data_IF_776329331343
#
_entry.id   IF_776329331343
#
_cell.length_a   1.000
_cell.length_b   1.000
_cell.length_c   1.000
_cell.angle_alpha   90.00
_cell.angle_beta   90.00
_cell.angle_gamma   90.00
#
_symmetry.space_group_name_H-M   'P 1'
#
loop_
_entity.id
_entity.type
_entity.pdbx_description
1 polymer ?
#
# COMPACT_ATOMS: atom_id res chain seq x y z
N UNK A 1 -19.46 -1.32 -26.35
CA UNK A 1 -17.99 -0.97 -25.99
C UNK A 1 -18.13 -1.57 -23.91
N UNK A 2 -18.89 -3.40 -24.17
CA UNK A 2 -19.69 -3.43 -22.88
C UNK A 2 -18.94 -4.30 -21.81
N UNK A 3 -17.59 -4.94 -22.14
CA UNK A 3 -16.84 -6.31 -21.89
C UNK A 3 -15.86 -5.63 -20.67
N UNK A 4 -15.53 -4.68 -20.86
CA UNK A 4 -13.87 -4.50 -19.76
C UNK A 4 -14.24 -2.75 -19.03
N UNK A 5 -15.02 -2.00 -19.60
CA UNK A 5 -14.66 -0.91 -18.69
C UNK A 5 -15.83 -0.25 -18.66
N UNK A 6 -17.49 -1.29 -18.68
CA UNK A 6 -19.04 -1.37 -17.92
C UNK A 6 -18.44 -1.88 -16.41
N UNK A 7 -19.41 -1.97 -15.47
CA UNK A 7 -20.17 -2.22 -14.10
C UNK A 7 -20.38 -3.83 -14.24
N UNK A 8 -21.20 -4.30 -14.96
CA UNK A 8 -21.54 -5.54 -15.33
C UNK A 8 -20.00 -6.48 -15.03
N UNK A 9 -20.66 -7.56 -14.02
CA UNK A 9 -19.22 -8.34 -14.00
C UNK A 9 -19.52 -9.52 -15.17
N UNK A 10 -18.55 -9.88 -15.78
CA UNK A 10 -18.86 -10.67 -16.60
C UNK A 10 -17.99 -12.43 -16.47
N UNK A 11 -17.12 -12.14 -15.75
CA UNK A 11 -16.13 -13.14 -14.93
C UNK A 11 -15.56 -13.31 -13.66
N UNK A 12 -15.92 -13.86 -12.65
CA UNK A 12 -15.34 -13.41 -11.21
C UNK A 12 -14.06 -13.87 -11.20
N UNK A 13 -13.20 -12.93 -10.21
CA UNK A 13 -11.83 -12.56 -10.04
C UNK A 13 -11.36 -14.46 -9.29
N UNK A 14 -10.50 -15.25 -9.99
CA UNK A 14 -9.73 -16.64 -9.37
C UNK A 14 -8.08 -15.90 -8.61
N UNK A 15 -8.40 -16.61 -7.77
CA UNK A 15 -6.78 -16.55 -7.03
C UNK A 15 -5.93 -17.07 -8.09
N UNK A 16 -4.48 -16.97 -7.53
CA UNK A 16 -3.61 -17.88 -8.32
C UNK A 16 -3.88 -18.10 -9.57
N UNK A 17 -4.75 -17.90 -10.53
CA UNK A 17 -4.68 -17.90 -12.31
C UNK A 17 -3.72 -17.54 -13.08
N UNK A 18 -3.86 -17.26 -13.54
CA UNK A 18 -2.33 -17.38 -15.13
C UNK A 18 -2.09 -15.66 -15.06
N UNK A 19 -3.15 -14.52 -15.00
CA UNK A 19 -3.00 -13.39 -14.90
C UNK A 19 -2.87 -13.01 -13.58
N UNK A 20 -3.86 -13.46 -12.20
CA UNK A 20 -3.12 -13.30 -10.56
C UNK A 20 -1.01 -13.32 -11.18
N UNK A 21 -1.01 -14.26 -11.29
CA UNK A 21 0.42 -14.86 -11.31
C UNK A 21 1.38 -13.93 -12.11
N UNK A 22 1.06 -12.96 -12.66
CA UNK A 22 1.78 -12.19 -14.52
C UNK A 22 1.37 -10.81 -13.31
N UNK A 23 0.33 -10.69 -12.36
CA UNK A 23 0.91 -8.90 -11.35
C UNK A 23 1.70 -9.65 -10.45
N UNK A 24 1.83 -10.70 -9.46
CA UNK A 24 2.64 -10.67 -8.54
C UNK A 24 4.04 -10.86 -8.94
N UNK A 25 4.05 -11.77 -10.62
CA UNK A 25 5.40 -11.18 -11.43
C UNK A 25 6.46 -10.45 -11.39
N UNK A 26 5.16 -9.04 -12.37
CA UNK A 26 5.25 -7.73 -12.38
C UNK A 26 5.57 -7.30 -10.89
N UNK A 27 5.07 -7.36 -10.00
CA UNK A 27 5.10 -6.84 -8.20
C UNK A 27 6.50 -6.55 -8.12
N UNK A 28 7.04 -7.89 -7.91
CA UNK A 28 8.21 -8.68 -7.84
C UNK A 28 9.20 -7.84 -8.62
N UNK A 29 9.23 -7.72 -10.02
CA UNK A 29 9.97 -7.45 -10.75
C UNK A 29 10.45 -6.46 -10.61
N UNK A 30 9.29 -5.57 -10.75
CA UNK A 30 9.38 -3.88 -9.84
C UNK A 30 10.48 -3.76 -8.58
N UNK A 31 10.46 -4.84 -7.37
CA UNK A 31 11.21 -4.62 -6.50
C UNK A 31 12.72 -4.97 -6.71
N UNK A 32 12.80 -6.02 -7.95
CA UNK A 32 14.34 -6.59 -7.91
C UNK A 32 14.70 -5.11 -8.96
N UNK A 33 13.82 -4.81 -9.74
CA UNK A 33 14.60 -3.21 -10.67
C UNK A 33 15.09 -2.11 -9.78
N UNK A 34 14.38 -1.68 -8.84
CA UNK A 34 14.64 -1.02 -7.56
C UNK A 34 15.90 -1.16 -7.29
N UNK A 35 15.85 -2.38 -6.37
CA UNK A 35 17.03 -2.83 -6.42
C UNK A 35 18.33 -3.23 -7.08
N UNK A 36 18.34 -3.39 -7.85
CA UNK A 36 19.18 -3.48 -9.07
C UNK A 36 19.70 -2.15 -9.15
N UNK A 37 18.93 -0.90 -9.39
CA UNK A 37 19.31 0.21 -9.78
C UNK A 37 19.09 1.13 -8.90
N UNK A 38 19.30 0.31 -7.73
CA UNK A 38 19.37 1.57 -6.18
C UNK A 38 20.49 2.62 -6.42
N UNK A 39 21.40 1.94 -6.37
CA UNK A 39 22.47 3.44 -6.89
C UNK A 39 22.62 4.04 -7.47
N UNK A 40 22.09 3.68 -8.74
CA UNK A 40 21.68 5.07 -9.91
C UNK A 40 20.85 5.91 -9.21
N UNK A 41 19.68 5.61 -8.79
CA UNK A 41 18.84 6.55 -8.23
C UNK A 41 19.43 7.40 -7.07
N UNK A 42 19.58 6.55 -6.43
CA UNK A 42 20.35 7.10 -5.01
C UNK A 42 21.17 8.94 -5.55
N UNK A 43 22.30 8.30 -6.43
CA UNK A 43 23.26 9.39 -6.63
C UNK A 43 22.90 10.22 -7.74
N UNK A 44 22.29 9.76 -8.80
CA UNK A 44 22.07 10.48 -10.06
C UNK A 44 20.12 11.24 -10.07
N UNK A 45 20.71 12.74 -9.64
CA UNK A 45 19.51 13.58 -9.19
C UNK A 45 18.22 13.42 -9.89
N UNK A 46 18.61 13.22 -11.45
CA UNK A 46 17.40 13.56 -12.83
C UNK A 46 16.97 12.23 -12.79
N UNK A 47 17.45 10.74 -12.64
CA UNK A 47 16.61 9.38 -12.13
C UNK A 47 15.65 9.76 -11.26
N UNK A 48 16.59 9.78 -10.07
CA UNK A 48 15.03 10.02 -8.68
C UNK A 48 14.45 11.01 -8.95
N UNK A 49 14.43 12.32 -9.63
CA UNK A 49 13.31 13.35 -9.91
C UNK A 49 12.23 12.40 -10.80
N UNK A 50 12.88 11.99 -11.45
CA UNK A 50 11.86 11.29 -12.44
C UNK A 50 11.24 9.62 -12.16
N UNK A 51 11.67 9.30 -11.40
CA UNK A 51 11.49 8.33 -10.86
C UNK A 51 10.05 8.58 -9.21
N UNK A 52 10.59 9.44 -8.46
CA UNK A 52 9.00 10.47 -7.70
C UNK A 52 8.65 11.05 -8.33
N UNK A 53 8.46 11.85 -9.58
CA UNK A 53 7.16 11.97 -10.06
C UNK A 53 6.58 11.17 -10.91
N UNK A 54 6.97 10.18 -11.37
CA UNK A 54 6.21 9.06 -12.01
C UNK A 54 5.63 8.56 -10.66
N UNK A 55 5.97 7.95 -9.87
CA UNK A 55 5.16 7.12 -8.32
C UNK A 55 4.37 8.37 -8.09
N UNK A 56 4.24 9.50 -8.00
CA UNK A 56 3.33 10.86 -7.56
C UNK A 56 2.04 10.62 -9.18
N UNK A 57 2.65 10.52 -10.01
CA UNK A 57 1.37 11.25 -11.01
C UNK A 57 0.78 9.62 -11.28
N UNK A 58 1.45 8.60 -11.31
CA UNK A 58 0.67 7.23 -11.66
C UNK A 58 -0.23 7.06 -10.58
N UNK A 59 0.19 7.11 -8.52
CA UNK A 59 -0.74 7.60 -7.92
C UNK A 59 -1.97 8.25 -8.09
N UNK A 60 -1.74 9.46 -8.69
CA UNK A 60 -2.86 10.62 -8.52
C UNK A 60 -3.87 9.81 -9.77
N UNK A 61 -3.27 9.55 -10.96
CA UNK A 61 -4.11 9.19 -12.25
C UNK A 61 -4.85 7.63 -11.87
N UNK A 62 -4.32 6.81 -11.37
CA UNK A 62 -4.77 6.08 -10.98
C UNK A 62 -6.00 6.25 -10.14
N UNK A 63 -6.39 7.27 -9.17
CA UNK A 63 -7.40 7.07 -7.98
C UNK A 63 -8.26 8.41 -9.29
N UNK A 64 -7.66 9.18 -9.94
CA UNK A 64 -8.50 10.28 -10.81
C UNK A 64 -9.51 9.22 -11.81
N UNK A 65 -8.75 8.16 -12.86
CA UNK A 65 -9.27 7.17 -13.34
C UNK A 65 -10.44 6.26 -12.45
N UNK A 66 -10.13 6.05 -11.33
CA UNK A 66 -11.66 5.16 -10.84
C UNK A 66 -12.39 5.92 -10.72
N UNK A 67 -12.08 7.09 -9.80
CA UNK A 67 -13.35 8.25 -9.66
C UNK A 67 -13.90 8.42 -10.78
N UNK A 68 -13.40 8.70 -11.82
CA UNK A 68 -13.92 9.10 -13.37
C UNK A 68 -14.92 7.57 -13.93
N UNK A 69 -13.99 6.54 -13.71
CA UNK A 69 -14.82 5.06 -13.81
C UNK A 69 -15.87 4.77 -13.10
N UNK A 70 -15.99 5.26 -11.58
CA UNK A 70 -17.70 5.47 -11.19
C UNK A 70 -18.16 5.80 -11.98
N UNK A 71 -18.36 7.59 -11.79
CA UNK A 71 -18.72 8.61 -12.19
C UNK A 71 -19.66 8.00 -13.67
N UNK A 72 -18.83 7.73 -14.65
CA UNK A 72 -18.91 7.09 -15.95
C UNK A 72 -19.91 6.17 -16.15
N UNK A 73 -20.07 4.87 -15.58
CA UNK A 73 -20.66 4.21 -15.01
C UNK A 73 -21.96 3.95 -13.88
N UNK A 74 -21.99 5.35 -13.55
CA UNK A 74 -23.04 5.83 -12.89
C UNK A 74 -23.16 5.26 -11.13
N UNK A 75 -22.10 4.25 -10.87
CA UNK A 75 -21.93 3.86 -9.83
C UNK A 75 -21.31 4.38 -8.28
N UNK A 76 -20.79 5.47 -8.69
CA UNK A 76 -20.48 6.58 -7.75
C UNK A 76 -20.99 6.88 -6.37
N UNK A 77 -20.50 6.78 -5.75
CA UNK A 77 -21.01 7.07 -4.21
C UNK A 77 -20.14 7.26 -3.30
N UNK A 78 -21.03 8.01 -2.00
CA UNK A 78 -20.16 8.44 -0.98
C UNK A 78 -19.64 7.30 -0.02
N UNK A 79 -20.46 6.48 -0.11
CA UNK A 79 -20.51 4.95 1.15
C UNK A 79 -19.32 4.17 0.61
N UNK A 80 -18.89 3.83 -0.46
CA UNK A 80 -17.66 3.26 -1.35
C UNK A 80 -16.88 3.40 -1.91
N UNK A 81 -17.31 5.15 -2.75
CA UNK A 81 -15.84 5.27 -3.79
C UNK A 81 -15.56 6.23 -3.04
N UNK A 82 -15.33 6.78 -1.76
CA UNK A 82 -14.06 8.03 -1.09
C UNK A 82 -13.19 7.02 -0.80
N UNK A 83 -11.90 7.88 -1.04
CA UNK A 83 -10.47 7.43 -0.66
C UNK A 83 -10.07 7.22 0.92
N UNK A 84 -11.34 6.57 1.22
CA UNK A 84 -11.08 6.39 2.96
C UNK A 84 -10.81 4.78 3.37
N UNK A 85 -10.90 3.97 2.44
CA UNK A 85 -10.10 3.07 2.99
C UNK A 85 -8.21 3.37 3.00
N UNK A 86 -7.54 2.31 3.83
CA UNK A 86 -6.61 2.11 4.33
C UNK A 86 -5.49 2.57 2.75
N UNK A 87 -5.73 1.65 1.85
CA UNK A 87 -5.23 1.90 0.63
C UNK A 87 -5.08 3.26 0.19
N UNK A 88 -6.16 3.72 0.22
CA UNK A 88 -6.96 5.16 -0.36
C UNK A 88 -6.18 6.24 0.61
N UNK A 89 -6.29 6.41 1.74
CA UNK A 89 -5.37 7.07 2.66
C UNK A 89 -3.91 6.78 2.61
N UNK A 90 -3.82 5.78 2.27
CA UNK A 90 -1.91 5.69 1.90
C UNK A 90 -1.44 6.25 0.76
N UNK A 91 -2.54 6.08 -0.38
CA UNK A 91 -2.19 6.66 -1.54
C UNK A 91 -2.03 7.77 -1.39
N UNK A 92 -2.96 9.16 -0.87
CA UNK A 92 -2.96 10.31 -0.35
C UNK A 92 -1.89 10.74 0.08
N UNK A 93 -1.79 10.22 1.51
CA UNK A 93 0.09 10.12 2.40
C UNK A 93 1.35 10.42 1.28
N UNK A 94 1.12 9.32 0.78
CA UNK A 94 2.24 8.94 -0.41
C UNK A 94 2.61 10.03 -1.43
N UNK A 95 1.29 10.65 -1.97
CA UNK A 95 1.41 11.38 -2.63
C UNK A 95 1.93 12.73 -2.30
N UNK A 96 1.69 12.96 -0.97
CA UNK A 96 1.99 14.41 -0.07
C UNK A 96 3.45 14.05 0.35
N UNK A 97 3.51 13.04 0.73
CA UNK A 97 5.63 12.36 1.20
C UNK A 97 5.87 12.60 -0.21
N UNK A 98 5.80 12.56 -1.40
CA UNK A 98 6.54 12.52 -2.56
C UNK A 98 6.78 14.19 -3.02
N UNK A 99 5.96 14.56 -3.28
CA UNK A 99 5.91 16.14 -3.10
C UNK A 99 6.82 17.36 -1.84
N UNK A 100 6.45 16.90 -0.63
CA UNK A 100 6.83 17.76 0.52
C UNK A 100 8.29 17.06 1.04
N UNK A 101 8.77 15.81 0.96
CA UNK A 101 9.59 14.89 1.50
C UNK A 101 9.35 15.00 3.29
N UNK A 102 8.47 15.36 3.45
CA UNK A 102 8.00 15.08 5.03
C UNK A 102 8.49 14.11 5.97
N UNK A 103 9.45 13.77 7.07
CA UNK A 103 9.76 12.71 7.49
C UNK A 103 8.53 11.97 7.84
N UNK A 104 7.55 12.91 8.40
CA UNK A 104 6.57 12.18 8.97
C UNK A 104 5.65 11.51 8.06
N UNK A 105 5.35 12.07 6.68
CA UNK A 105 4.53 11.71 6.04
C UNK A 105 5.07 9.98 5.36
N UNK A 106 6.47 10.03 5.11
CA UNK A 106 7.42 8.83 4.94
C UNK A 106 7.37 7.99 5.81
N UNK A 107 7.27 8.07 7.38
CA UNK A 107 7.35 7.03 8.16
C UNK A 107 5.76 6.57 8.36
N UNK A 108 4.70 7.92 7.94
CA UNK A 108 3.33 7.01 8.01
C UNK A 108 3.04 5.91 6.68
N UNK A 109 3.54 6.82 5.78
CA UNK A 109 3.49 5.71 4.46
C UNK A 109 4.09 4.29 4.21
N UNK A 110 5.62 4.15 5.31
CA UNK A 110 6.14 3.13 5.24
C UNK A 110 5.52 1.86 5.66
N UNK A 111 4.60 2.67 7.02
CA UNK A 111 3.94 1.50 8.02
C UNK A 111 2.73 0.88 7.04
N UNK A 112 1.69 2.20 6.50
CA UNK A 112 0.49 1.85 6.43
C UNK A 112 0.12 1.64 4.46
N UNK A 113 1.47 1.65 4.04
CA UNK A 113 1.69 1.79 2.46
C UNK A 113 1.84 0.20 1.75
N UNK A 114 3.06 -0.26 2.33
CA UNK A 114 3.63 -1.83 1.76
C UNK A 114 2.99 -2.71 1.84
N UNK A 115 2.87 -3.19 3.59
CA UNK A 115 2.67 -4.83 3.86
C UNK A 115 1.42 -4.58 3.27
N UNK A 116 0.48 -3.50 3.75
CA UNK A 116 -1.04 -3.40 3.69
C UNK A 116 -1.27 -3.91 2.02
N UNK A 117 -0.64 -3.38 0.93
CA UNK A 117 -0.60 -2.85 -0.05
C UNK A 117 -0.48 -4.31 -1.06
N UNK A 118 1.18 -4.74 -0.25
CA UNK A 118 1.11 -6.56 -0.34
C UNK A 118 0.33 -7.42 -0.64
N UNK A 119 -0.37 -7.22 0.94
CA UNK A 119 -1.49 -8.04 1.14
C UNK A 119 -2.34 -8.01 0.16
N UNK A 120 -3.00 -7.13 0.23
CA UNK A 120 -3.93 -6.33 -1.30
C UNK A 120 -3.64 -7.50 -2.41
N UNK A 121 -2.59 -7.36 -3.21
CA UNK A 121 -1.97 -7.95 -3.96
C UNK A 121 -2.13 -9.86 -3.71
N UNK A 122 -1.66 -9.85 -2.36
CA UNK A 122 -1.47 -11.29 -2.86
C UNK A 122 -2.89 -12.44 -2.40
N UNK A 123 -3.81 -11.28 -2.11
CA UNK A 123 -5.26 -11.64 -1.65
C UNK A 123 -6.21 -10.63 -1.63
N UNK A 124 -6.40 -10.69 -3.45
CA UNK A 124 -7.45 -9.10 -3.66
C UNK A 124 -8.38 -9.38 -3.28
N UNK A 125 -8.80 -8.05 -3.03
CA UNK A 125 -10.69 -8.56 -3.09
C UNK A 125 -11.44 -7.71 -3.75
N UNK A 126 -11.51 -8.67 -5.30
CA UNK A 126 -12.23 -7.88 -6.72
C UNK A 126 -12.82 -8.28 -7.21
N UNK A 127 -13.88 -8.04 -7.43
CA UNK A 127 -15.39 -8.57 -8.61
C UNK A 127 -14.77 -9.46 -9.72
N UNK A 128 -13.61 -8.29 -10.15
CA UNK A 128 -13.42 -8.81 -11.64
C UNK A 128 -12.48 -9.25 -12.60
N UNK A 129 -12.64 -10.09 -13.21
CA UNK A 129 -11.10 -11.20 -13.75
C UNK A 129 -10.76 -10.23 -14.70
N UNK A 130 -9.68 -10.19 -15.39
CA UNK A 130 -8.69 -9.83 -16.58
C UNK A 130 -9.33 -10.24 -17.61
N UNK A 131 -9.53 -9.08 -18.95
CA UNK A 131 -8.97 -7.92 -18.92
C UNK A 131 -9.48 -6.38 -18.00
N UNK A 132 -10.76 -6.89 -17.17
CA UNK A 132 -11.32 -6.02 -16.76
C UNK A 132 -10.93 -4.84 -16.07
N UNK A 133 -11.18 -3.13 -16.52
CA UNK A 133 -10.41 -2.21 -16.43
C UNK A 133 -10.48 -2.10 -14.75
N UNK A 134 -11.32 -2.76 -13.88
CA UNK A 134 -11.38 -2.93 -12.12
C UNK A 134 -9.63 -3.58 -11.84
N UNK A 135 -9.70 -4.69 -12.52
CA UNK A 135 -8.85 -5.67 -12.48
C UNK A 135 -6.94 -4.97 -12.63
N UNK A 136 -6.87 -4.13 -13.73
CA UNK A 136 -6.15 -3.56 -13.89
C UNK A 136 -5.88 -2.44 -12.99
N UNK A 137 -6.74 -1.36 -12.50
CA UNK A 137 -6.93 -0.75 -11.52
C UNK A 137 -6.36 -0.92 -10.59
N UNK A 138 -7.17 -1.93 -10.21
CA UNK A 138 -6.68 -2.86 -8.51
C UNK A 138 -5.08 -3.21 -8.57
N UNK A 139 -4.78 -4.05 -9.09
CA UNK A 139 -2.85 -4.36 -9.32
C UNK A 139 -2.30 -2.93 -9.29
N UNK A 140 -2.42 -2.31 -10.48
CA UNK A 140 -1.54 -1.27 -10.73
C UNK A 140 -1.21 -0.02 -9.27
N UNK A 141 -2.58 0.33 -8.65
CA UNK A 141 -2.72 0.81 -7.45
C UNK A 141 -1.53 0.22 -6.36
N UNK A 142 -2.07 -0.60 -5.91
CA UNK A 142 -1.73 -1.57 -5.31
C UNK A 142 -0.10 -1.75 -5.10
N UNK A 143 0.36 -1.97 -6.10
CA UNK A 143 2.09 -1.96 -7.05
C UNK A 143 2.86 -0.54 -6.07
N UNK A 144 1.67 0.17 -7.49
CA UNK A 144 2.60 1.67 -6.76
C UNK A 144 2.79 1.98 -5.23
N UNK A 145 1.63 1.78 -4.48
CA UNK A 145 0.96 2.21 -3.58
C UNK A 145 2.58 1.67 -2.66
N UNK A 146 2.78 0.27 -2.85
CA UNK A 146 3.66 -0.57 -1.82
C UNK A 146 5.36 -0.14 -2.64
N UNK A 147 5.61 0.33 -3.90
CA UNK A 147 6.80 0.63 -4.35
C UNK A 147 7.06 2.25 -3.94
N UNK A 148 5.82 3.23 -3.74
CA UNK A 148 6.45 4.08 -3.27
C UNK A 148 6.36 4.55 -1.66
N UNK A 149 6.30 3.75 -0.76
CA UNK A 149 6.42 3.36 0.46
C UNK A 149 8.09 3.00 0.27
N UNK A 150 8.27 1.96 -0.10
CA UNK A 150 9.77 1.41 -0.37
C UNK A 150 10.64 2.08 -0.81
N UNK A 151 10.29 2.81 -2.09
CA UNK A 151 10.99 4.12 -2.41
C UNK A 151 11.19 5.16 -1.22
N UNK A 152 10.39 5.80 -0.91
CA UNK A 152 10.37 6.85 0.18
C UNK A 152 10.95 6.81 1.26
N UNK A 153 10.89 5.25 1.67
CA UNK A 153 11.87 4.77 2.91
C UNK A 153 12.80 5.02 2.46
N UNK A 154 13.53 4.06 1.72
CA UNK A 154 15.20 4.51 0.83
C UNK A 154 15.80 5.17 0.43
N UNK A 155 14.72 5.97 0.14
CA UNK A 155 15.43 7.48 -0.72
C UNK A 155 15.94 8.84 -0.17
N UNK A 156 14.52 8.53 0.77
CA UNK A 156 14.10 10.12 1.79
C UNK A 156 13.95 10.01 3.06
N UNK A 157 14.22 8.75 4.11
CA UNK A 157 14.03 8.43 5.01
C UNK A 157 15.76 8.97 5.88
N UNK A 158 15.98 9.91 6.45
CA UNK A 158 17.02 10.70 6.82
C UNK A 158 17.30 9.84 8.50
N UNK A 159 16.32 9.14 9.02
CA UNK A 159 16.69 8.74 10.23
C UNK A 159 16.12 7.26 10.42
N UNK A 160 17.23 6.75 11.01
CA UNK A 160 16.51 4.87 11.34
C UNK A 160 15.33 5.07 11.77
N UNK A 161 14.30 4.53 11.04
CA UNK A 161 12.74 3.50 11.61
C UNK A 161 12.99 3.09 13.04
N UNK A 162 12.58 3.86 14.21
CA UNK A 162 12.56 3.39 16.01
C UNK A 162 11.23 2.54 16.02
N UNK A 163 11.30 1.60 17.41
CA UNK A 163 10.77 0.92 17.17
C UNK A 163 9.37 2.44 18.23
N UNK A 164 9.75 3.60 18.52
CA UNK A 164 8.93 4.41 18.89
C UNK A 164 8.00 4.87 17.40
N UNK A 165 8.33 4.86 16.05
CA UNK A 165 7.68 5.34 14.50
C UNK A 165 6.95 4.08 14.87
N UNK A 166 7.03 2.64 14.95
CA UNK A 166 5.58 1.65 15.15
C UNK A 166 4.81 2.04 16.07
N UNK A 167 4.75 2.60 17.70
CA UNK A 167 3.80 3.07 18.35
C UNK A 167 3.01 4.20 18.15
N UNK A 168 3.48 5.19 17.58
CA UNK A 168 3.04 6.37 16.93
C UNK A 168 1.84 6.15 15.75
N UNK A 169 2.93 5.42 14.37
CA UNK A 169 1.70 4.80 13.62
C UNK A 169 0.97 4.27 14.13
N UNK A 170 0.73 3.33 14.40
CA UNK A 170 -0.11 2.34 15.38
C UNK A 170 -1.03 3.21 15.78
N UNK A 171 -1.18 4.45 16.64
CA UNK A 171 -1.43 5.27 17.03
C UNK A 171 -2.25 5.88 16.58
N UNK A 172 -1.85 6.17 15.12
CA UNK A 172 -2.96 6.98 14.36
C UNK A 172 -3.44 6.33 13.38
N UNK A 173 -2.91 5.37 13.39
CA UNK A 173 -3.80 4.12 12.65
C UNK A 173 -5.44 3.78 13.35
N UNK A 174 -4.90 3.75 14.77
CA UNK A 174 -6.43 3.63 15.73
C UNK A 174 -7.04 5.09 15.41
N UNK A 175 -6.52 5.99 15.33
CA UNK A 175 -7.09 7.55 15.69
C UNK A 175 -8.13 7.79 14.37
N UNK A 176 -7.29 7.05 13.19
CA UNK A 176 -8.05 6.92 12.49
C UNK A 176 -8.89 6.34 11.71
N UNK A 177 -9.21 4.97 12.56
CA UNK A 177 -10.09 3.69 12.53
C UNK A 177 -11.17 4.37 13.44
N UNK A 178 -11.19 5.16 14.48
CA UNK A 178 -12.03 5.75 15.44
C UNK A 178 -12.65 6.52 14.38
N UNK A 179 -11.95 7.54 13.67
CA UNK A 179 -12.93 8.08 12.76
C UNK A 179 -13.93 7.82 11.71
N UNK A 180 -13.06 6.67 11.20
CA UNK A 180 -13.75 5.81 10.23
C UNK A 180 -15.06 5.04 10.76
N UNK A 181 -15.16 4.73 11.74
CA UNK A 181 -16.32 4.65 12.84
C UNK A 181 -17.81 5.44 12.79
N UNK A 182 -17.09 6.78 12.85
CA UNK A 182 -17.94 7.73 13.16
C UNK A 182 -18.50 8.33 11.71
N UNK A 183 -17.67 8.04 10.61
CA UNK A 183 -17.66 8.36 9.15
C UNK A 183 -18.93 7.29 8.99
N UNK A 184 -18.80 6.35 9.38
CA UNK A 184 -19.32 4.43 8.65
C UNK A 184 -21.22 5.04 9.86
N UNK A 185 -20.93 5.03 10.66
CA UNK A 185 -22.15 5.48 11.17
C UNK A 185 -22.98 6.39 10.95
N UNK A 186 -22.19 7.44 10.10
CA UNK A 186 -22.95 8.71 9.48
C UNK A 186 -23.62 8.49 8.23
N UNK A 187 -22.62 7.97 7.57
CA UNK A 187 -22.95 7.68 5.73
C UNK A 187 -23.81 6.12 5.55
N UNK A 188 -23.67 5.39 6.89
CA UNK A 188 -23.89 3.93 6.83
C UNK A 188 -23.01 3.12 5.20
N UNK A 189 -21.81 3.15 6.08
CA UNK A 189 -20.54 2.74 5.20
C UNK A 189 -20.00 1.90 5.61
N UNK A 190 -19.03 1.28 4.99
CA UNK A 190 -17.84 0.35 5.84
C UNK A 190 -16.67 0.44 5.50
N UNK A 191 -15.98 1.77 5.66
CA UNK A 191 -14.28 1.73 5.48
C UNK A 191 -13.75 0.97 6.43
N UNK A 192 -12.39 1.03 6.34
CA UNK A 192 -11.40 -0.29 7.22
C UNK A 192 -12.69 -1.92 7.59
N UNK A 193 -13.57 -1.90 6.92
CA UNK A 193 -14.54 -3.20 7.08
C UNK A 193 -14.65 -2.99 8.74
N UNK A 194 -14.82 -2.22 9.17
CA UNK A 194 -15.06 -1.77 10.51
C UNK A 194 -16.29 -2.54 11.02
N UNK A 195 -17.38 -2.00 10.27
CA UNK A 195 -18.65 -2.61 10.78
C UNK A 195 -19.04 -4.40 10.13
N UNK A 196 -18.45 -4.51 9.26
CA UNK A 196 -18.95 -5.99 8.16
C UNK A 196 -17.27 -6.39 8.11
N UNK A 197 -17.47 -7.77 8.11
CA UNK A 197 -16.59 -8.09 7.07
C UNK A 197 -16.32 -8.11 5.72
N UNK A 198 -15.35 -8.04 4.75
CA UNK A 198 -15.30 -8.13 3.38
C UNK A 198 -16.07 -9.49 2.78
N UNK A 199 -16.84 -9.17 1.83
CA UNK A 199 -17.71 -10.35 1.32
C UNK A 199 -16.51 -11.35 0.60
N UNK A 200 -15.42 -10.86 0.34
CA UNK A 200 -14.44 -11.38 -0.27
C UNK A 200 -13.40 -12.46 0.91
N UNK A 201 -13.09 -13.93 0.82
CA UNK A 201 -12.57 -14.74 1.62
C UNK A 201 -11.06 -14.11 1.48
N UNK A 202 -10.74 -13.12 2.64
CA UNK A 202 -9.68 -12.41 2.50
C UNK A 202 -9.20 -13.04 4.00
N UNK A 203 -7.97 -12.38 4.26
CA UNK A 203 -7.51 -13.58 5.85
C UNK A 203 -8.29 -12.19 6.79
N UNK A 204 -8.90 -11.30 6.41
CA UNK A 204 -10.06 -10.52 7.66
C UNK A 204 -10.94 -11.54 7.99
N UNK A 205 -11.54 -12.65 6.95
CA UNK A 205 -12.67 -12.99 6.95
C UNK A 205 -12.58 -14.42 7.99
N UNK A 206 -11.34 -14.95 8.30
CA UNK A 206 -10.40 -15.48 9.46
C UNK A 206 -10.50 -14.76 11.02
N UNK A 207 -11.08 -13.57 11.03
CA UNK A 207 -10.93 -12.29 12.00
C UNK A 207 -11.93 -13.11 13.32
N UNK A 208 -13.07 -13.82 12.90
CA UNK A 208 -14.39 -13.67 13.58
C UNK A 208 -15.33 -12.42 13.79
N UNK A 209 -15.88 -12.38 14.63
CA UNK A 209 -17.18 -11.52 14.61
C UNK A 209 -17.59 -10.91 16.12
N UNK A 210 -18.06 -9.57 15.90
CA UNK A 210 -18.04 -8.75 17.07
C UNK A 210 -16.59 -8.03 17.62
N UNK A 211 -16.90 -8.24 19.47
CA UNK A 211 -15.43 -7.15 19.76
C UNK A 211 -14.42 -8.15 19.43
N UNK A 212 -14.49 -9.70 19.57
CA UNK A 212 -12.80 -10.64 19.08
C UNK A 212 -12.74 -10.04 17.49
N UNK A 213 -13.42 -9.73 16.83
CA UNK A 213 -13.21 -9.44 15.06
C UNK A 213 -11.94 -7.67 15.37
N UNK A 214 -12.10 -7.10 16.41
CA UNK A 214 -11.68 -5.64 16.36
C UNK A 214 -10.36 -6.36 17.59
N UNK A 215 -10.40 -7.14 18.20
CA UNK A 215 -8.90 -7.52 18.72
C UNK A 215 -7.97 -8.11 17.68
N UNK A 216 -8.70 -8.91 17.06
CA UNK A 216 -7.73 -9.89 15.84
C UNK A 216 -7.21 -8.47 15.07
N UNK A 217 -8.00 -7.70 14.42
CA UNK A 217 -7.46 -6.41 14.03
C UNK A 217 -6.43 -6.12 14.45
N UNK A 218 -6.87 -5.82 15.34
CA UNK A 218 -5.26 -4.89 16.39
C UNK A 218 -3.82 -5.63 16.87
N UNK A 219 -4.23 -7.01 16.79
CA UNK A 219 -3.15 -8.17 17.16
C UNK A 219 -2.66 -8.20 15.31
N UNK A 220 -3.24 -8.32 14.49
CA UNK A 220 -2.87 -8.09 13.15
C UNK A 220 -2.01 -7.00 12.99
N UNK A 221 -2.69 -5.96 12.50
CA UNK A 221 -2.17 -4.64 12.43
C UNK A 221 -0.68 -4.10 13.30
N UNK A 222 -0.47 -4.86 14.94
CA UNK A 222 0.79 -4.29 15.80
C UNK A 222 1.66 -5.85 15.31
N UNK A 223 1.22 -6.64 14.80
CA UNK A 223 2.21 -7.83 14.40
C UNK A 223 2.92 -7.02 13.40
N UNK A 224 1.97 -6.88 12.02
CA UNK A 224 2.73 -6.48 10.68
C UNK A 224 2.89 -5.31 10.87
N UNK A 225 3.13 -4.17 11.72
CA UNK A 225 3.75 -3.29 11.66
C UNK A 225 5.52 -3.37 12.64
N UNK A 226 5.09 -4.51 13.27
CA UNK A 226 6.26 -4.43 14.31
C UNK A 226 7.19 -5.89 13.71
N UNK A 227 7.02 -6.47 12.65
CA UNK A 227 7.37 -7.31 11.31
C UNK A 227 8.13 -6.85 10.44
N UNK A 228 7.64 -5.51 9.75
CA UNK A 228 8.07 -4.38 8.86
C UNK A 228 9.45 -3.76 9.64
N UNK A 229 9.07 -3.14 11.07
CA UNK A 229 9.70 -2.59 11.20
C UNK A 229 11.07 -3.39 11.86
N UNK A 230 10.92 -5.00 12.15
CA UNK A 230 12.06 -5.76 12.32
C UNK A 230 12.91 -5.87 10.99
N UNK A 231 11.96 -6.28 10.08
CA UNK A 231 12.98 -6.55 8.48
C UNK A 231 13.39 -5.62 8.24
N UNK A 232 13.08 -4.29 8.30
CA UNK A 232 13.56 -2.90 8.06
C UNK A 232 15.25 -2.76 9.03
N UNK A 233 14.92 -3.22 9.79
CA UNK A 233 16.21 -3.18 11.09
C UNK A 233 17.50 -4.14 10.33
N UNK A 234 16.64 -5.34 10.04
CA UNK A 234 17.41 -6.43 9.29
C UNK A 234 18.29 -6.32 8.72
N UNK A 235 17.71 -5.68 7.89
CA UNK A 235 18.06 -4.93 6.49
C UNK A 235 19.20 -3.98 6.45
N UNK A 236 19.19 -2.87 7.45
CA UNK A 236 19.92 -1.85 7.34
C UNK A 236 20.89 -2.46 8.59
N UNK A 237 20.61 -3.11 9.52
CA UNK A 237 22.20 -3.17 10.28
C UNK A 237 23.63 -3.88 9.90
N UNK A 238 23.12 -4.69 8.81
CA UNK A 238 23.43 -5.80 8.30
C UNK A 238 24.39 -4.73 7.06
N UNK A 239 24.25 -3.61 6.43
CA UNK A 239 24.50 -2.34 5.54
C UNK A 239 25.78 -2.14 6.33
N UNK A 240 24.87 -1.50 7.62
CA UNK A 240 26.36 -0.70 9.01
C UNK A 240 27.09 -1.77 8.83
N UNK A 241 26.89 -2.93 9.20
CA UNK A 241 28.66 -3.67 9.33
C UNK A 241 29.50 -4.09 8.26
N UNK A 242 28.89 -4.24 6.97
CA UNK A 242 29.59 -3.82 5.89
C UNK A 242 30.58 -3.14 5.85
N UNK A 243 30.14 -2.17 5.68
CA UNK A 243 30.91 -0.68 5.85
C UNK A 243 31.63 -0.79 6.73
N UNK A 244 31.72 -0.98 7.93
CA UNK A 244 32.42 -0.97 8.92
C UNK A 244 33.51 -2.08 8.53
N UNK A 245 33.31 -3.17 8.34
CA UNK A 245 34.12 -4.81 7.93
C UNK A 245 35.30 -4.24 6.32
N UNK A 246 34.72 -3.04 5.75
CA UNK A 246 35.34 -2.63 4.52
C UNK A 246 36.04 -1.51 4.68
N UNK A 247 35.70 -0.70 5.65
CA UNK A 247 36.88 0.28 6.08
C UNK A 247 38.04 -0.41 6.87
N UNK A 248 37.83 -1.37 7.71
CA UNK A 248 39.28 -1.70 8.46
C UNK A 248 39.89 -2.77 7.72
N UNK A 249 39.45 -3.07 6.42
CA UNK A 249 40.25 -3.83 5.40
C UNK A 249 41.36 -2.81 4.52
N UNK A 250 41.28 -1.63 4.45
CA UNK A 250 41.88 -0.95 4.02
C UNK A 250 43.08 -0.12 4.61
N UNK A 251 42.45 0.08 6.23
CA UNK A 251 43.65 0.55 6.99
C UNK A 251 45.07 -0.58 7.37
N UNK A 252 44.79 -1.80 6.59
CA UNK A 252 46.18 -2.54 7.23
C UNK A 252 46.67 -3.13 5.80
#
# INVERSE_FOLDING_TARGET
MENWFGNIMTEPFQAFSISHIIMLGLYILGIILFISFFQQIKNHKGINEVLRWSLFTLLLLSEISYQTWAVVNGVWNTVEHLPLHLCGIASILGMLALMTKNQKLVQITFFIGIIPAMLALVTPELPHAFPHYRFMKFFIHHMIISWTGIYLVSIYMNRRVTFKHVLETFGYLNVYALLMAAVNGALGSNYLYLNQTPEATTPLSFFGSGFIYFINLEIAACFLFTLQWSVYRAITNKKSNLEIQHEWNYEK
#
